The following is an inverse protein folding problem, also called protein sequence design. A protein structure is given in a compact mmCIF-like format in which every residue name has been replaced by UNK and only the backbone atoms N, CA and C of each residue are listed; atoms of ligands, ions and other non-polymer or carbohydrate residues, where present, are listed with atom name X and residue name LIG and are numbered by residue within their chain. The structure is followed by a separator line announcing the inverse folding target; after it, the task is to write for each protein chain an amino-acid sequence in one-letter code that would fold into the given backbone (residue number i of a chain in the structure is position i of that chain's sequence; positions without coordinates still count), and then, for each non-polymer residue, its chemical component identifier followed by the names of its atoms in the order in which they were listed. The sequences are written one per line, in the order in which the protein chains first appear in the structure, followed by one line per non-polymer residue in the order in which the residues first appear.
data_IF_166023272031
#
_entry.id   IF_166023272031
#
_cell.length_a   1.000
_cell.length_b   1.000
_cell.length_c   1.000
_cell.angle_alpha   90.00
_cell.angle_beta   90.00
_cell.angle_gamma   90.00
#
_symmetry.space_group_name_H-M   'P 1'
#
loop_
_entity.id
_entity.type
_entity.pdbx_description
1 polymer ?
#
# COMPACT_ATOMS: atom_id res chain seq x y z
N UNK A 1 8.35 -16.74 19.03
CA UNK A 1 8.40 -15.44 17.97
C UNK A 1 9.21 -15.34 16.74
N UNK A 2 10.07 -15.93 16.44
CA UNK A 2 11.07 -15.86 15.10
C UNK A 2 9.80 -16.22 14.41
N UNK A 3 9.40 -17.42 14.07
CA UNK A 3 8.43 -18.05 13.30
C UNK A 3 7.65 -17.10 12.61
N UNK A 4 6.98 -16.52 13.68
CA UNK A 4 5.67 -15.18 13.43
C UNK A 4 6.05 -14.15 13.03
N UNK A 5 7.79 -13.93 12.77
CA UNK A 5 7.98 -12.44 12.07
C UNK A 5 8.46 -12.45 11.07
N UNK A 6 9.06 -14.12 10.68
CA UNK A 6 9.08 -14.70 9.33
C UNK A 6 7.81 -14.77 8.68
N UNK A 7 6.95 -15.32 9.04
CA UNK A 7 4.91 -15.34 8.25
C UNK A 7 5.02 -14.19 8.13
N UNK A 8 5.01 -13.17 9.12
CA UNK A 8 4.35 -11.65 9.05
C UNK A 8 4.81 -10.88 7.77
N UNK A 9 6.79 -10.90 7.72
CA UNK A 9 7.57 -10.14 7.09
C UNK A 9 7.15 -10.62 5.36
N UNK A 10 7.01 -12.09 5.52
CA UNK A 10 6.53 -12.84 3.79
C UNK A 10 5.54 -12.17 3.39
N UNK A 11 3.78 -12.17 4.31
CA UNK A 11 3.30 -12.34 4.09
C UNK A 11 3.27 -10.71 3.84
N UNK A 12 3.55 -9.60 4.79
CA UNK A 12 3.38 -8.36 3.85
C UNK A 12 4.34 -8.03 2.70
N UNK A 13 5.45 -8.68 2.96
CA UNK A 13 6.02 -8.36 1.60
C UNK A 13 5.88 -8.86 0.42
N UNK A 14 5.13 -9.82 0.30
CA UNK A 14 4.09 -10.58 -0.73
C UNK A 14 3.12 -9.70 -1.21
N UNK A 15 2.62 -9.00 0.12
CA UNK A 15 1.30 -8.27 -0.34
C UNK A 15 1.58 -6.78 -1.02
N UNK A 16 3.06 -6.14 -0.35
CA UNK A 16 3.28 -4.80 -1.37
C UNK A 16 3.64 -5.34 -2.80
N UNK A 17 4.84 -6.59 -3.12
CA UNK A 17 5.20 -6.96 -3.99
C UNK A 17 3.95 -7.18 -5.53
N UNK A 18 2.83 -7.93 -5.05
CA UNK A 18 1.26 -8.18 -5.71
C UNK A 18 0.71 -6.89 -6.20
N UNK A 19 0.81 -5.72 -4.61
CA UNK A 19 0.13 -4.26 -5.24
C UNK A 19 1.15 -3.66 -5.88
N UNK A 20 2.36 -3.54 -6.34
CA UNK A 20 3.39 -3.12 -6.77
C UNK A 20 3.10 -3.36 -8.25
N UNK A 21 2.99 -4.72 -8.60
CA UNK A 21 2.80 -5.46 -9.75
C UNK A 21 1.27 -5.22 -10.50
N UNK A 22 0.05 -5.10 -9.22
CA UNK A 22 -0.94 -4.16 -9.97
C UNK A 22 -1.04 -2.67 -10.54
N UNK A 23 -0.08 -2.00 -10.18
CA UNK A 23 -0.13 -0.90 -10.39
C UNK A 23 0.12 -0.99 -12.17
N UNK A 24 0.55 -1.59 -12.64
CA UNK A 24 1.43 -2.06 -14.06
C UNK A 24 0.01 -2.42 -14.77
N UNK A 25 -0.55 -3.70 -14.35
CA UNK A 25 -1.39 -4.36 -14.66
C UNK A 25 -3.07 -3.95 -14.75
N UNK A 26 -3.36 -2.93 -13.63
CA UNK A 26 -4.40 -2.73 -13.72
C UNK A 26 -4.55 -0.96 -13.28
N UNK A 27 -3.64 -0.40 -14.09
CA UNK A 27 -3.51 1.18 -13.95
C UNK A 27 -4.83 1.91 -13.62
N UNK A 28 -5.45 2.04 -14.65
CA UNK A 28 -6.42 2.81 -14.82
C UNK A 28 -7.48 2.55 -13.26
N UNK A 29 -7.54 1.73 -12.77
CA UNK A 29 -7.61 1.54 -11.77
C UNK A 29 -7.51 2.28 -10.17
N UNK A 30 -5.80 2.20 -9.95
CA UNK A 30 -5.25 3.16 -9.56
C UNK A 30 -4.98 4.67 -9.89
N UNK A 31 -5.28 4.82 -10.73
CA UNK A 31 -5.30 6.23 -11.11
C UNK A 31 -6.48 7.38 -11.20
N UNK A 32 -7.54 6.28 -11.38
CA UNK A 32 -8.74 7.00 -10.67
C UNK A 32 -8.84 7.20 -8.98
N UNK A 33 -7.78 6.75 -8.07
CA UNK A 33 -8.13 6.77 -6.71
C UNK A 33 -6.85 8.20 -6.20
N UNK A 34 -6.08 8.77 -7.22
CA UNK A 34 -5.01 9.40 -7.01
C UNK A 34 -6.32 11.07 -7.31
N UNK A 35 -6.11 11.69 -6.25
CA UNK A 35 -6.85 12.77 -5.95
C UNK A 35 -6.02 14.05 -7.25
N UNK A 36 -7.59 15.20 -7.59
CA UNK A 36 -7.77 15.39 -8.54
C UNK A 36 -6.36 16.77 -8.62
N UNK A 37 -6.17 16.61 -7.41
CA UNK A 37 -5.37 18.16 -7.39
C UNK A 37 -3.61 17.88 -7.67
N UNK A 38 -3.78 16.45 -7.35
CA UNK A 38 -1.85 16.09 -8.21
C UNK A 38 -1.75 15.69 -9.45
N UNK A 39 -0.71 16.49 -10.07
CA UNK A 39 -0.58 15.91 -11.48
C UNK A 39 0.06 14.76 -12.20
N UNK A 40 0.11 14.33 -13.24
CA UNK A 40 0.96 13.46 -13.34
C UNK A 40 0.12 11.78 -12.84
N UNK A 41 -0.63 11.99 -12.73
CA UNK A 41 -1.38 10.71 -11.91
C UNK A 41 -1.08 9.04 -12.53
N UNK A 42 -0.97 8.85 -13.80
CA UNK A 42 -0.60 7.65 -14.03
C UNK A 42 1.27 7.99 -13.71
N UNK A 43 1.82 8.43 -13.50
CA UNK A 43 3.68 8.74 -13.12
C UNK A 43 3.59 8.10 -11.85
N UNK A 44 2.79 8.79 -11.46
CA UNK A 44 2.37 8.69 -9.35
C UNK A 44 2.67 7.00 -9.13
N UNK A 45 1.31 6.89 -10.12
CA UNK A 45 1.19 5.19 -10.09
C UNK A 45 2.23 4.44 -10.07
N UNK A 46 2.43 4.50 -11.53
CA UNK A 46 3.88 3.62 -11.54
C UNK A 46 5.21 4.01 -10.57
N UNK A 47 5.90 5.26 -10.25
CA UNK A 47 6.49 5.44 -9.59
C UNK A 47 6.08 4.27 -8.42
N UNK A 48 4.93 4.95 -7.81
CA UNK A 48 4.35 3.63 -6.34
C UNK A 48 4.56 2.36 -6.62
N UNK A 49 3.88 2.00 -7.51
CA UNK A 49 4.29 0.44 -7.93
C UNK A 49 5.22 -0.06 -7.70
N UNK A 50 6.55 0.44 -8.32
CA UNK A 50 7.96 0.60 -8.36
C UNK A 50 8.30 0.38 -7.14
N UNK A 51 7.92 1.20 -5.95
CA UNK A 51 8.57 1.57 -4.84
C UNK A 51 7.94 0.34 -3.74
N UNK A 52 6.41 0.12 -4.28
CA UNK A 52 5.78 -1.32 -3.31
C UNK A 52 7.08 -2.41 -4.03
N UNK A 53 7.11 -2.70 -5.37
CA UNK A 53 7.75 -4.02 -5.30
C UNK A 53 9.33 -4.51 -4.99
N UNK A 54 9.97 -2.88 -4.62
CA UNK A 54 11.33 -3.00 -4.63
C UNK A 54 11.31 -3.44 -2.27
N UNK A 55 10.25 -2.49 -1.89
CA UNK A 55 9.64 -2.76 -0.70
C UNK A 55 9.09 -4.33 -0.31
N UNK A 56 8.57 -4.76 -1.08
CA UNK A 56 7.94 -6.07 -0.88
C UNK A 56 9.34 -7.24 -1.21
N UNK A 57 9.87 -6.79 -1.99
CA UNK A 57 10.89 -8.33 -2.21
C UNK A 57 12.24 -7.69 -1.09
N UNK A 58 12.20 -6.32 -0.47
CA UNK A 58 13.09 -6.21 0.43
C UNK A 58 12.70 -6.86 1.78
N UNK A 59 11.30 -6.65 2.13
CA UNK A 59 10.62 -7.33 3.23
C UNK A 59 10.61 -9.14 3.53
N UNK A 60 10.82 -10.11 1.98
CA UNK A 60 10.80 -11.01 1.93
C UNK A 60 12.35 -11.53 2.38
N UNK A 61 13.12 -11.03 1.63
CA UNK A 61 15.18 -11.34 1.44
C UNK A 61 15.57 -11.06 2.64
N UNK A 62 14.89 -9.75 3.39
CA UNK A 62 15.88 -9.40 5.00
C UNK A 62 14.82 -8.91 5.83
N UNK A 63 15.68 -8.95 7.13
CA UNK A 63 14.61 -8.07 8.63
C UNK A 63 15.25 -6.94 8.16
N UNK A 64 14.21 -6.06 7.91
CA UNK A 64 13.82 -4.54 7.61
C UNK A 64 14.97 -3.93 9.29
N UNK A 65 16.19 -3.05 8.66
CA UNK A 65 16.36 -2.39 9.84
C UNK A 65 15.27 -1.27 10.13
N UNK A 66 15.82 -0.32 11.49
CA UNK A 66 14.40 0.46 11.72
C UNK A 66 14.43 1.41 11.15
N UNK A 67 15.42 1.84 10.47
CA UNK A 67 15.27 3.45 8.60
C UNK A 67 14.62 2.36 7.44
N UNK A 68 14.37 1.18 7.29
CA UNK A 68 13.77 0.87 6.69
C UNK A 68 11.90 0.54 6.78
N UNK A 69 11.94 0.43 8.49
CA UNK A 69 10.92 0.43 8.55
C UNK A 69 9.92 1.95 8.40
N UNK A 70 10.90 2.86 9.31
CA UNK A 70 10.63 4.19 8.85
C UNK A 70 9.97 4.93 7.30
N UNK A 71 11.08 4.52 6.79
CA UNK A 71 10.88 4.25 5.24
C UNK A 71 9.74 4.00 4.62
N UNK A 72 8.80 2.82 4.84
CA UNK A 72 7.88 2.01 4.86
C UNK A 72 6.53 2.50 4.90
N UNK A 73 6.63 3.25 6.20
CA UNK A 73 6.07 3.92 6.82
C UNK A 73 5.78 5.47 6.72
N UNK A 74 7.16 6.05 6.10
CA UNK A 74 6.35 7.59 5.18
C UNK A 74 5.91 6.91 4.05
N UNK A 75 6.24 6.16 3.04
CA UNK A 75 5.71 5.49 1.80
C UNK A 75 4.10 5.43 2.36
N UNK A 76 3.46 4.70 3.20
CA UNK A 76 2.70 4.41 3.46
C UNK A 76 1.72 5.05 3.86
N UNK A 77 2.35 6.81 4.81
CA UNK A 77 1.32 7.77 4.65
C UNK A 77 1.58 8.53 3.69
N UNK A 78 2.06 8.92 2.55
CA UNK A 78 1.81 9.15 1.39
C UNK A 78 1.02 8.87 0.84
N UNK A 79 0.78 7.56 0.49
CA UNK A 79 -0.46 6.86 -0.10
C UNK A 79 -1.75 7.07 0.18
N UNK A 80 -1.55 7.47 1.78
CA UNK A 80 -3.17 7.59 2.38
C UNK A 80 -4.01 8.72 1.90
N UNK A 81 -3.73 9.51 1.32
CA UNK A 81 -4.41 10.55 0.72
C UNK A 81 -5.52 10.08 -0.51
N UNK A 82 -4.83 8.85 -0.98
CA UNK A 82 -5.56 8.10 -2.09
C UNK A 82 -6.32 7.29 -1.59
N UNK A 83 -6.34 6.44 -0.27
CA UNK A 83 -7.74 5.81 0.36
C UNK A 83 -8.32 6.51 0.54
N UNK A 84 -8.02 7.96 1.54
CA UNK A 84 -9.02 8.81 2.14
C UNK A 84 -9.72 9.51 0.88
N UNK A 85 -9.63 9.56 -0.50
CA UNK A 85 -10.03 10.39 -1.77
C UNK A 85 -10.94 9.21 -1.90
N UNK A 86 -10.92 7.85 -2.02
CA UNK A 86 -11.62 6.84 -2.41
C UNK A 86 -12.53 6.36 -1.39
N UNK A 87 -12.10 6.55 -0.59
CA UNK A 87 -13.45 6.41 0.66
C UNK A 87 -14.39 7.62 0.52
N UNK A 88 -14.01 8.82 0.27
CA UNK A 88 -15.06 9.91 0.27
C UNK A 88 -15.66 9.97 -0.36
N UNK A 89 -15.22 9.85 -1.90
CA UNK A 89 -15.83 9.57 -3.63
C UNK A 89 -16.45 7.98 -3.78
N UNK A 90 -16.04 7.41 -3.02
CA UNK A 90 -17.24 5.96 -3.18
C UNK A 90 -16.35 5.39 -4.40
N UNK A 91 -15.28 4.97 -4.31
CA UNK A 91 -14.17 4.61 -5.50
C UNK A 91 -14.42 3.22 -5.41
N UNK A 92 -14.73 2.63 -6.69
CA UNK A 92 -14.42 0.94 -6.25
C UNK A 92 -12.58 0.61 -6.24
N UNK A 93 -12.73 -0.60 -5.63
CA UNK A 93 -11.59 -0.90 -5.44
C UNK A 93 -10.94 -1.93 -6.54
N UNK A 94 -10.48 -1.48 -7.84
CA UNK A 94 -10.54 -2.70 -8.37
C UNK A 94 -12.24 -2.42 -9.16
N UNK A 95 -12.19 -3.87 -9.83
CA UNK A 95 -13.44 -4.14 -10.16
C UNK A 95 -14.42 -4.29 -8.97
N UNK A 96 -14.51 -4.24 -7.62
CA UNK A 96 -15.43 -4.73 -6.13
C UNK A 96 -15.69 -3.14 -6.04
N UNK A 97 -17.78 -3.38 -6.49
CA UNK A 97 -17.95 -1.79 -5.48
C UNK A 97 -18.58 -2.53 -4.03
N UNK A 98 -17.20 -1.50 -3.40
CA UNK A 98 -17.87 -2.19 -1.79
C UNK A 98 -18.93 -0.72 -0.97
N UNK A 99 -19.17 -1.31 -0.07
CA UNK A 99 -19.98 -0.30 0.75
C UNK A 99 -19.11 1.02 1.40
N UNK A 100 -19.51 2.13 1.06
CA UNK A 100 -18.93 3.48 1.56
C UNK A 100 -18.21 2.97 3.28
N UNK A 101 -18.77 2.58 3.95
CA UNK A 101 -18.17 2.10 5.52
C UNK A 101 -17.20 0.77 4.76
N UNK A 102 -17.12 -0.10 4.27
CA UNK A 102 -16.16 -0.71 4.05
C UNK A 102 -15.37 -0.42 3.19
N UNK A 103 -15.25 1.04 2.96
CA UNK A 103 -13.81 1.72 2.57
C UNK A 103 -13.32 2.65 3.51
N UNK A 104 -13.95 3.27 4.06
CA UNK A 104 -13.68 3.81 5.74
C UNK A 104 -13.04 2.86 6.48
N UNK A 105 -13.43 1.73 6.53
CA UNK A 105 -12.86 0.78 7.20
C UNK A 105 -11.51 0.41 7.19
N UNK A 106 -11.01 0.35 5.98
CA UNK A 106 -9.52 0.72 5.42
C UNK A 106 -8.39 1.69 5.85
N UNK A 107 -9.34 2.38 6.43
CA UNK A 107 -8.40 3.63 6.60
C UNK A 107 -8.11 3.63 8.16
N UNK A 108 -8.30 2.69 9.10
CA UNK A 108 -7.64 2.22 10.25
C UNK A 108 -6.81 1.33 10.31
N UNK A 109 -7.51 0.23 9.11
CA UNK A 109 -6.48 -0.80 8.65
C UNK A 109 -5.19 -0.82 8.26
N UNK A 110 -4.72 0.49 7.87
CA UNK A 110 -3.51 1.32 7.28
C UNK A 110 -2.43 1.65 8.50
N UNK A 111 -3.43 2.01 9.06
CA UNK A 111 -2.59 1.87 10.83
C UNK A 111 -1.92 1.10 11.55
N UNK A 112 -2.77 -0.23 11.46
CA UNK A 112 -2.88 -1.05 11.72
C UNK A 112 -1.38 -1.72 10.68
N UNK A 113 -1.26 -2.11 9.35
CA UNK A 113 -0.46 -2.58 8.69
C UNK A 113 0.75 -1.94 8.96
N UNK A 114 0.93 -0.19 9.14
CA UNK A 114 1.91 0.89 9.97
C UNK A 114 2.39 0.10 11.17
N UNK A 115 1.88 -0.41 12.17
CA UNK A 115 1.86 -1.02 13.24
C UNK A 115 2.73 -1.96 13.21
N UNK A 116 2.39 -2.89 12.00
CA UNK A 116 2.68 -4.42 11.88
C UNK A 116 4.38 -4.35 11.34
N UNK A 117 4.52 -3.44 10.51
CA UNK A 117 5.85 -2.81 9.97
C UNK A 117 6.99 -2.78 11.28
N UNK A 118 6.30 -1.83 11.83
CA UNK A 118 7.08 -1.26 13.09
C UNK A 118 7.53 -2.31 14.10
N UNK A 119 7.07 -3.57 14.17
CA UNK A 119 7.37 -4.30 15.08
C UNK A 119 8.35 -5.55 14.11
N UNK A 120 8.06 -5.73 13.41
CA UNK A 120 8.85 -7.00 12.75
C UNK A 120 10.55 -6.38 13.08
#
# INVERSE_FOLDING_TARGET
MKLIKLLLKTILGLGFFTAGVLHFLREPNFTKIVPGYIPFKKEVVYISGVIEMIMGVYLIIKKPSESAKKLINIFLLGVFPANIYMARKGIPLGDKRLPKSALYGRLPLQFVLMKLIKVL
#
